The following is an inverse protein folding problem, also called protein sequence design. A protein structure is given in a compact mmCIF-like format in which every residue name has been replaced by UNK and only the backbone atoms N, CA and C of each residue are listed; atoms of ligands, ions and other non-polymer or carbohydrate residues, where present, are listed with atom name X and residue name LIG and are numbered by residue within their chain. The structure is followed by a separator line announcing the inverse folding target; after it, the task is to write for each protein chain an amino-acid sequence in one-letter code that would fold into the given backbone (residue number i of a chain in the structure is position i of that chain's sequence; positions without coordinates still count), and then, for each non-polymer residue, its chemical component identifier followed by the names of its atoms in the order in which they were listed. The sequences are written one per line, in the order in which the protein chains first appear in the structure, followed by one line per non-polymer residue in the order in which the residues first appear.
data_IF_441202631843
#
_entry.id   IF_441202631843
#
_cell.length_a   1.000
_cell.length_b   1.000
_cell.length_c   1.000
_cell.angle_alpha   90.00
_cell.angle_beta   90.00
_cell.angle_gamma   90.00
#
_symmetry.space_group_name_H-M   'P 1'
#
loop_
_entity.id
_entity.type
_entity.pdbx_description
1 polymer ?
#
# COMPACT_ATOMS: atom_id res chain seq x y z
N UNK A 1 6.99 3.36 -1.56
CA UNK A 1 6.26 5.03 -2.23
C UNK A 1 4.62 4.06 -2.62
N UNK A 2 4.10 3.23 -3.59
CA UNK A 2 3.34 2.96 -3.74
C UNK A 2 1.96 3.65 -2.72
N UNK A 3 1.57 2.82 -1.99
CA UNK A 3 0.99 3.25 -0.94
C UNK A 3 0.57 4.86 -0.50
N UNK A 4 1.45 5.35 -0.24
CA UNK A 4 1.48 6.69 0.42
C UNK A 4 0.67 7.73 -1.67
N UNK A 5 1.32 6.94 -2.50
CA UNK A 5 0.56 7.67 -3.47
C UNK A 5 -0.54 7.43 -3.99
N UNK A 6 -1.08 6.30 -4.51
CA UNK A 6 -2.31 5.43 -4.45
C UNK A 6 -3.44 6.02 -3.81
N UNK A 7 -2.82 6.60 -2.18
CA UNK A 7 -4.16 6.82 -1.10
C UNK A 7 -3.97 8.37 -1.10
N UNK A 8 -2.52 9.24 -1.74
CA UNK A 8 -2.71 10.46 -1.62
C UNK A 8 -4.27 11.36 -1.19
N UNK A 9 -5.25 11.28 -2.02
CA UNK A 9 -6.05 12.21 -1.78
C UNK A 9 -7.16 11.73 -0.63
N UNK A 10 -6.65 10.40 -0.04
CA UNK A 10 -7.71 10.05 1.10
C UNK A 10 -6.89 10.41 2.65
N UNK A 11 -5.57 10.29 2.47
CA UNK A 11 -4.62 10.93 3.11
C UNK A 11 -5.02 12.72 3.08
N UNK A 12 -5.37 13.04 2.47
CA UNK A 12 -5.28 14.61 1.83
C UNK A 12 -6.89 14.88 2.21
N UNK A 13 -7.27 14.40 2.81
CA UNK A 13 -8.89 15.04 3.51
C UNK A 13 -8.82 14.17 4.94
N UNK A 14 -7.94 13.30 4.99
CA UNK A 14 -7.93 12.79 6.26
C UNK A 14 -7.29 13.85 7.32
N UNK A 15 -5.76 14.34 6.71
CA UNK A 15 -5.33 15.47 7.41
C UNK A 15 -5.34 17.05 7.44
N UNK A 16 -6.59 17.17 6.78
CA UNK A 16 -7.60 18.69 6.57
C UNK A 16 -7.91 18.83 7.88
N UNK A 17 -8.19 17.76 8.40
CA UNK A 17 -9.02 17.68 9.60
C UNK A 17 -8.02 18.51 11.03
N UNK A 18 -6.60 18.44 11.08
CA UNK A 18 -5.58 19.09 11.61
C UNK A 18 -4.33 18.95 10.86
N UNK A 19 -3.97 19.94 9.70
CA UNK A 19 -2.83 19.85 9.17
C UNK A 19 -1.48 20.45 10.39
N UNK A 20 -2.13 20.90 10.92
CA UNK A 20 -0.78 21.60 12.34
C UNK A 20 -0.27 20.22 12.91
N UNK A 21 -0.59 19.37 13.81
CA UNK A 21 -0.39 18.06 13.80
C UNK A 21 0.88 17.49 12.81
N UNK A 22 0.08 17.06 12.06
CA UNK A 22 0.39 16.06 11.03
C UNK A 22 1.89 16.61 10.70
N UNK A 23 1.95 18.31 10.35
CA UNK A 23 3.39 18.84 9.85
C UNK A 23 4.09 18.85 11.28
N UNK A 24 4.00 18.87 12.24
CA UNK A 24 4.45 19.15 12.92
C UNK A 24 5.21 17.53 13.74
N UNK A 25 4.81 16.24 13.55
CA UNK A 25 4.92 15.06 14.15
C UNK A 25 6.35 14.64 13.42
N UNK A 26 5.65 14.75 11.80
CA UNK A 26 6.61 14.53 10.29
C UNK A 26 8.52 15.72 10.81
N UNK A 27 8.13 16.64 11.47
CA UNK A 27 8.93 17.50 11.59
C UNK A 27 9.98 16.64 12.81
N UNK A 28 9.28 16.09 13.89
CA UNK A 28 9.95 15.71 15.41
C UNK A 28 10.56 14.76 15.03
N UNK A 29 9.70 14.04 14.01
CA UNK A 29 10.51 12.94 13.44
C UNK A 29 11.68 12.95 12.17
N UNK A 30 11.70 14.07 12.19
CA UNK A 30 12.89 14.69 11.09
C UNK A 30 13.02 14.03 10.15
N UNK A 31 11.26 13.75 9.18
CA UNK A 31 10.87 13.14 7.70
C UNK A 31 11.32 14.54 7.19
N UNK A 32 11.31 15.96 7.55
CA UNK A 32 11.85 16.58 6.91
C UNK A 32 12.71 17.21 7.43
N UNK A 33 12.92 18.35 6.68
CA UNK A 33 14.33 19.39 7.52
C UNK A 33 13.28 20.57 7.56
N UNK A 34 14.02 21.23 8.29
CA UNK A 34 13.60 22.67 9.11
C UNK A 34 12.84 24.17 8.19
N UNK A 35 13.96 23.57 7.04
CA UNK A 35 13.83 24.73 6.29
C UNK A 35 12.34 24.53 5.27
N UNK A 36 12.29 22.96 4.90
CA UNK A 36 11.21 22.68 4.62
C UNK A 36 10.24 22.56 5.18
N UNK A 37 9.98 22.47 6.65
CA UNK A 37 8.50 22.79 7.45
C UNK A 37 8.59 24.33 7.47
N UNK A 38 9.38 25.02 7.67
CA UNK A 38 8.67 26.11 7.18
C UNK A 38 8.06 26.72 6.26
N UNK A 39 8.68 26.34 4.80
CA UNK A 39 8.04 26.49 3.91
C UNK A 39 6.59 25.91 3.48
N UNK A 40 6.88 24.20 4.18
CA UNK A 40 5.16 23.94 4.19
C UNK A 40 4.34 24.40 5.29
N UNK A 41 4.62 25.29 6.10
CA UNK A 41 3.97 25.79 7.11
C UNK A 41 3.46 27.03 7.13
N UNK A 42 3.84 28.09 5.94
CA UNK A 42 3.76 29.04 5.19
C UNK A 42 3.92 29.62 3.58
N UNK A 43 2.61 28.56 3.07
CA UNK A 43 2.96 28.36 1.75
C UNK A 43 1.78 29.70 1.60
N UNK A 44 1.83 30.53 0.58
CA UNK A 44 1.22 31.73 0.05
C UNK A 44 0.58 31.91 -0.39
N UNK A 45 -0.80 32.01 -0.33
CA UNK A 45 -2.50 32.04 -1.00
C UNK A 45 -2.84 30.51 -0.88
N UNK A 46 -2.27 29.32 0.05
CA UNK A 46 -2.83 28.17 -0.34
C UNK A 46 -3.61 28.39 0.91
N UNK A 47 -4.98 26.61 0.59
CA UNK A 47 -5.73 26.71 1.25
C UNK A 47 -5.00 25.32 2.24
N UNK A 48 -6.16 25.05 3.27
CA UNK A 48 -5.27 23.87 4.17
C UNK A 48 -5.33 22.53 3.20
N UNK A 49 -5.99 22.57 2.33
CA UNK A 49 -5.88 21.14 1.36
C UNK A 49 -4.52 21.48 0.55
N UNK A 50 -4.18 22.90 -0.24
CA UNK A 50 -2.66 22.76 -0.75
C UNK A 50 -1.79 22.39 0.32
N UNK A 51 -1.53 23.04 1.40
CA UNK A 51 -1.01 22.54 2.50
C UNK A 51 -0.61 21.13 2.58
N UNK A 52 -1.69 20.24 2.98
CA UNK A 52 -1.80 18.76 2.93
C UNK A 52 -0.97 18.19 1.59
N UNK A 53 -1.26 18.81 0.84
CA UNK A 53 -1.27 17.99 -0.52
C UNK A 53 0.47 18.50 -0.64
N UNK A 54 1.20 19.74 -0.28
CA UNK A 54 2.37 19.94 -0.29
C UNK A 54 3.60 18.99 0.52
N UNK A 55 2.72 19.19 1.61
CA UNK A 55 3.47 17.97 2.40
C UNK A 55 3.63 16.69 2.18
N UNK A 56 2.38 16.05 1.32
CA UNK A 56 2.38 14.50 1.10
C UNK A 56 3.31 14.21 -0.03
N UNK A 57 3.36 15.61 -1.21
CA UNK A 57 4.72 14.96 -2.35
C UNK A 57 5.68 15.53 -1.60
N UNK A 58 6.01 16.47 -0.34
CA UNK A 58 7.58 16.19 -0.20
C UNK A 58 8.26 15.00 0.62
N UNK A 59 7.08 14.48 1.49
CA UNK A 59 7.42 13.00 1.56
C UNK A 59 7.25 12.04 0.69
N UNK A 60 6.75 11.85 -0.09
CA UNK A 60 6.84 11.16 -1.39
C UNK A 60 8.81 11.78 -2.08
N UNK A 61 8.90 13.04 -2.41
CA UNK A 61 10.04 13.49 -3.11
C UNK A 61 11.08 13.06 -2.58
N UNK A 62 10.87 12.75 -1.01
CA UNK A 62 12.55 12.83 -0.40
C UNK A 62 12.73 11.59 -0.50
N UNK A 63 11.88 10.10 -1.14
CA UNK A 63 12.36 8.54 -1.57
C UNK A 63 11.52 7.41 -0.37
N UNK A 64 11.90 6.36 -0.29
CA UNK A 64 11.04 5.40 -0.24
C UNK A 64 11.37 5.24 1.44
N UNK A 65 12.57 5.44 1.44
CA UNK A 65 12.50 5.11 3.62
C UNK A 65 12.15 5.92 4.01
N UNK A 66 12.11 7.61 3.35
CA UNK A 66 11.27 8.81 3.95
C UNK A 66 9.68 8.07 4.08
N UNK A 67 8.91 7.54 3.01
CA UNK A 67 7.43 7.14 3.07
C UNK A 67 7.06 6.07 3.76
N UNK A 68 8.49 5.08 3.81
CA UNK A 68 8.14 3.84 4.81
C UNK A 68 8.36 4.51 6.21
N UNK A 69 9.19 5.64 6.46
CA UNK A 69 9.19 5.71 8.15
C UNK A 69 7.90 6.49 8.30
N UNK A 70 7.30 7.47 7.48
CA UNK A 70 5.81 8.31 6.96
C UNK A 70 4.52 7.30 7.39
N UNK A 71 4.83 6.27 6.97
CA UNK A 71 3.50 5.08 7.08
C UNK A 71 3.50 4.92 8.45
N UNK A 72 4.81 4.12 9.16
CA UNK A 72 5.18 3.97 10.24
C UNK A 72 4.46 4.54 11.54
N UNK A 73 5.07 6.42 10.94
CA UNK A 73 3.98 7.36 11.80
C UNK A 73 2.71 7.41 12.04
N UNK A 74 2.22 6.74 10.94
CA UNK A 74 0.61 7.44 10.74
C UNK A 74 0.10 5.92 11.53
N UNK A 75 0.68 4.68 11.32
CA UNK A 75 -0.11 3.62 11.85
C UNK A 75 0.57 3.82 13.34
N UNK A 76 1.61 4.07 14.09
CA UNK A 76 2.27 3.61 15.48
C UNK A 76 2.27 4.97 16.64
N UNK A 77 2.17 6.35 16.28
CA UNK A 77 1.75 7.26 17.09
C UNK A 77 0.57 7.30 17.87
N UNK A 78 0.08 7.42 18.97
CA UNK A 78 -1.00 7.68 19.29
C UNK A 78 -1.94 8.93 19.17
N UNK A 79 -1.19 10.09 18.87
CA UNK A 79 -1.81 11.30 19.30
C UNK A 79 -2.35 11.55 17.61
N UNK A 80 -1.68 10.89 16.45
CA UNK A 80 -2.32 10.38 15.29
C UNK A 80 -3.35 9.82 14.73
N UNK A 81 -3.08 8.74 15.18
CA UNK A 81 -4.37 7.54 15.80
C UNK A 81 -5.80 8.11 16.02
N UNK A 82 -5.81 8.98 17.29
CA UNK A 82 -6.57 9.62 18.25
C UNK A 82 -7.43 10.56 17.09
N UNK A 83 -6.32 11.41 16.52
CA UNK A 83 -6.95 12.55 15.98
C UNK A 83 -7.65 12.05 14.31
N UNK A 84 -7.26 11.52 14.29
CA UNK A 84 -7.36 10.76 12.52
C UNK A 84 -7.33 9.45 12.70
N UNK A 85 -8.97 8.71 13.05
CA UNK A 85 -9.56 7.58 13.09
C UNK A 85 -9.64 7.02 11.72
N UNK A 86 -10.19 7.89 10.73
CA UNK A 86 -9.88 7.65 9.43
C UNK A 86 -8.90 6.75 8.76
N UNK A 87 -7.62 6.91 9.37
CA UNK A 87 -6.70 6.32 8.59
C UNK A 87 -6.49 5.02 8.79
N UNK A 88 -7.66 4.16 9.48
CA UNK A 88 -7.51 2.41 9.58
C UNK A 88 -8.52 1.87 8.37
N UNK A 89 -9.27 2.96 7.95
CA UNK A 89 -9.79 2.55 6.93
C UNK A 89 -9.07 2.60 5.43
N UNK A 90 -7.99 3.08 5.38
CA UNK A 90 -6.93 3.30 4.33
C UNK A 90 -6.79 1.96 4.38
N UNK A 91 -6.79 1.28 3.17
CA UNK A 91 -5.55 -0.07 2.64
C UNK A 91 -3.93 0.18 2.35
N UNK A 92 -2.96 0.49 3.42
CA UNK A 92 -1.66 0.76 3.29
C UNK A 92 -0.85 -0.15 2.06
N UNK A 93 -1.78 -1.49 2.41
CA UNK A 93 -0.30 -2.71 1.97
C UNK A 93 -1.38 -3.03 0.21
N UNK A 94 -0.48 -3.10 -0.89
CA UNK A 94 -1.10 -3.53 -2.07
C UNK A 94 -1.58 -4.81 -1.70
N UNK A 95 -2.32 -5.30 -1.15
CA UNK A 95 -2.64 -6.94 -1.31
C UNK A 95 -3.29 -7.24 -2.19
N UNK A 96 -2.26 -7.40 -3.55
CA UNK A 96 -3.05 -8.26 -4.81
C UNK A 96 -3.96 -9.27 -4.08
N UNK A 97 -5.48 -9.47 -4.21
CA UNK A 97 -5.89 -10.58 -4.14
C UNK A 97 -5.32 -11.53 -4.88
N UNK A 98 -4.67 -12.61 -4.37
CA UNK A 98 -3.71 -13.81 -4.74
C UNK A 98 -5.02 -14.62 -4.87
N UNK A 99 -5.90 -14.67 -6.51
CA UNK A 99 -6.47 -15.28 -6.71
C UNK A 99 -5.57 -16.91 -7.08
N UNK A 100 -5.98 -17.47 -6.09
CA UNK A 100 -5.31 -18.75 -5.60
C UNK A 100 -4.88 -19.85 -7.41
N UNK A 101 -3.60 -20.24 -7.77
CA UNK A 101 -3.77 -21.32 -8.67
C UNK A 101 -4.87 -21.97 -8.85
N UNK A 102 -5.93 -22.66 -9.45
CA UNK A 102 -6.33 -23.99 -9.32
C UNK A 102 -5.40 -25.09 -10.13
N UNK A 103 -4.37 -25.49 -9.03
CA UNK A 103 -4.05 -26.72 -9.23
C UNK A 103 -4.71 -27.99 -9.28
N UNK A 104 -5.38 -28.40 -10.40
CA UNK A 104 -5.67 -29.79 -10.93
C UNK A 104 -4.80 -30.06 -12.03
N UNK A 105 -3.55 -30.72 -10.86
CA UNK A 105 -2.87 -32.15 -11.39
C UNK A 105 -3.87 -33.01 -11.16
N UNK A 106 -4.22 -33.83 -12.76
CA UNK A 106 -5.24 -34.85 -12.85
C UNK A 106 -4.04 -36.10 -12.83
N UNK A 107 -3.07 -36.42 -12.37
CA UNK A 107 -2.56 -37.87 -12.97
C UNK A 107 -3.06 -38.99 -13.14
N UNK A 108 -4.16 -39.29 -14.84
CA UNK A 108 -4.81 -40.06 -14.89
C UNK A 108 -4.06 -41.81 -15.11
N UNK A 109 -4.28 -42.51 -13.95
CA UNK A 109 -3.66 -43.91 -13.89
C UNK A 109 -4.45 -44.55 -14.79
N UNK A 110 -4.00 -45.03 -15.65
CA UNK A 110 -4.73 -46.48 -16.66
C UNK A 110 -3.55 -47.39 -16.72
N UNK A 111 -3.60 -48.13 -16.53
CA UNK A 111 -3.72 -49.87 -16.84
C UNK A 111 -3.61 -51.08 -15.87
N UNK A 112 -4.86 -51.59 -15.44
CA UNK A 112 -5.15 -52.71 -16.51
C UNK A 112 -5.01 -53.95 -16.11
N UNK A 113 -5.68 -54.83 -15.21
CA UNK A 113 -5.22 -56.38 -15.34
C UNK A 113 -5.56 -56.58 -16.51
N UNK A 114 -5.08 -57.74 -17.06
CA UNK A 114 -4.89 -59.22 -17.18
C UNK A 114 -6.51 -59.78 -18.05
N UNK A 115 -5.91 -60.35 -19.40
CA UNK A 115 -6.88 -61.43 -19.76
C UNK A 115 -6.27 -61.99 -21.08
N UNK A 116 -5.43 -63.24 -20.93
CA UNK A 116 -5.22 -64.17 -21.81
C UNK A 116 -5.98 -64.47 -23.50
N UNK A 117 -5.50 -64.87 -24.80
CA UNK A 117 -5.82 -65.71 -25.58
C UNK A 117 -5.93 -65.44 -26.50
N UNK A 118 -5.08 -66.01 -27.58
CA UNK A 118 -4.93 -66.99 -28.53
C UNK A 118 -5.53 -66.06 -29.96
N UNK A 119 -4.41 -65.85 -31.08
CA UNK A 119 -4.05 -66.18 -32.52
C UNK A 119 -5.56 -66.37 -33.20
N UNK A 120 -5.13 -65.83 -34.47
CA UNK A 120 -5.57 -66.14 -36.48
C UNK A 120 -5.21 -64.77 -36.86
N UNK A 121 -4.36 -65.09 -37.97
CA UNK A 121 -4.28 -64.57 -39.68
C UNK A 121 -5.34 -64.08 -40.16
N UNK A 122 -5.02 -63.51 -41.25
CA UNK A 122 -5.02 -62.87 -42.61
C UNK A 122 -5.84 -62.37 -42.87
N UNK A 123 -6.50 -60.90 -43.76
CA UNK A 123 -6.04 -60.79 -44.96
C UNK A 123 -7.30 -61.49 -45.51
N UNK A 124 -8.02 -60.27 -46.68
CA UNK A 124 -8.30 -59.79 -47.94
C UNK A 124 -8.56 -58.61 -48.21
#
# INVERSE_FOLDING_TARGET
MEAVRRNKTAIGTIFCADYGLILNKVDEKKLITRREYNNLKNINGEDIWGHVIALVDKIMNKGDATCEAFLNLLQTDDDIKSTYPELKNIQWSATIPLTQPVQSSSEDHFDGMSQECKRIRRVT
#
